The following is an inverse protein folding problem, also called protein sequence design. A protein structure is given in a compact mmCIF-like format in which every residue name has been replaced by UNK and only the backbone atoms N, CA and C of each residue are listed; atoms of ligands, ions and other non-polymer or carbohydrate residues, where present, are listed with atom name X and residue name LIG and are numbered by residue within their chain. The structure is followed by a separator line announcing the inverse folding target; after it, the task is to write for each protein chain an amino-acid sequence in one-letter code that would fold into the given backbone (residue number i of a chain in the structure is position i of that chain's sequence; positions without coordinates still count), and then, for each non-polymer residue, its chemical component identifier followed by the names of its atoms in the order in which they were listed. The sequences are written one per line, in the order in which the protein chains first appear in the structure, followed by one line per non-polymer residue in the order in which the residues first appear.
data_IF_249218325972
#
_entry.id   IF_249218325972
#
_cell.length_a   1.000
_cell.length_b   1.000
_cell.length_c   1.000
_cell.angle_alpha   90.00
_cell.angle_beta   90.00
_cell.angle_gamma   90.00
#
_symmetry.space_group_name_H-M   'P 1'
#
loop_
_entity.id
_entity.type
_entity.pdbx_description
1 polymer ?
#
# COMPACT_ATOMS: atom_id res chain seq x y z
N UNK A 1 22.97 15.98 18.78
CA UNK A 1 21.68 15.61 18.30
C UNK A 1 21.26 14.57 18.10
N UNK A 2 20.57 13.94 19.31
CA UNK A 2 19.52 12.23 18.57
C UNK A 2 18.99 12.55 17.29
N UNK A 3 19.18 11.76 16.90
CA UNK A 3 18.08 11.41 15.26
C UNK A 3 16.28 11.47 15.76
N UNK A 4 15.53 12.44 15.09
CA UNK A 4 14.39 12.71 15.59
C UNK A 4 13.08 10.99 15.99
N UNK A 5 13.83 10.18 14.77
CA UNK A 5 12.83 8.29 14.46
C UNK A 5 13.51 8.51 15.84
N UNK A 6 14.60 8.07 16.57
CA UNK A 6 14.88 8.00 17.91
C UNK A 6 13.93 8.20 19.19
N UNK A 7 13.99 9.45 18.98
CA UNK A 7 12.67 10.34 20.02
C UNK A 7 11.28 9.38 19.94
N UNK A 8 10.94 9.33 18.48
CA UNK A 8 9.60 8.37 18.39
C UNK A 8 10.05 7.04 18.94
N UNK A 9 10.69 6.17 18.85
CA UNK A 9 11.15 4.96 19.41
C UNK A 9 11.21 4.82 20.93
N UNK A 10 11.67 6.10 21.52
CA UNK A 10 11.78 6.77 22.98
C UNK A 10 9.89 6.85 23.59
N UNK A 11 9.69 7.69 22.98
CA UNK A 11 8.18 8.24 23.18
C UNK A 11 7.21 6.65 23.14
N UNK A 12 7.22 5.69 22.20
CA UNK A 12 6.12 4.54 22.18
C UNK A 12 6.63 3.76 23.02
N UNK A 13 7.94 3.38 23.79
CA UNK A 13 8.49 2.81 24.84
C UNK A 13 7.80 3.30 25.91
N UNK A 14 7.97 4.17 26.18
CA UNK A 14 7.07 5.51 27.46
C UNK A 14 5.39 5.15 27.38
N UNK A 15 5.32 6.14 26.24
CA UNK A 15 3.64 6.61 26.18
C UNK A 15 2.59 5.28 25.98
N UNK A 16 3.46 4.13 24.89
CA UNK A 16 2.57 2.89 24.72
C UNK A 16 1.96 3.08 23.54
N UNK A 17 2.12 3.74 22.47
CA UNK A 17 1.30 4.14 21.02
C UNK A 17 2.26 4.96 20.49
N UNK A 18 1.94 4.74 18.89
CA UNK A 18 2.31 5.39 18.05
C UNK A 18 1.47 6.43 17.52
N UNK A 19 1.67 7.71 16.73
CA UNK A 19 0.57 8.61 15.89
C UNK A 19 1.28 8.90 14.80
N UNK A 20 0.92 8.80 13.72
CA UNK A 20 1.27 9.26 12.30
C UNK A 20 1.30 11.09 12.54
N UNK A 21 2.29 11.37 11.68
CA UNK A 21 2.44 13.00 11.84
C UNK A 21 1.32 13.64 10.65
N UNK A 22 0.88 14.51 10.83
CA UNK A 22 0.20 15.41 10.00
C UNK A 22 0.15 15.17 8.36
N UNK A 23 1.36 14.99 7.85
CA UNK A 23 1.50 14.48 7.02
C UNK A 23 2.34 13.73 6.81
N UNK A 24 2.24 12.85 6.40
CA UNK A 24 3.05 11.50 5.85
C UNK A 24 3.90 11.04 4.63
N UNK A 25 5.19 11.49 4.93
CA UNK A 25 6.39 11.81 3.90
C UNK A 25 6.94 10.47 3.86
N UNK A 26 7.39 9.50 2.63
CA UNK A 26 8.16 8.11 2.74
C UNK A 26 9.22 8.14 2.87
N UNK A 27 10.47 9.21 3.15
CA UNK A 27 11.39 9.18 3.74
C UNK A 27 11.50 9.14 5.02
N UNK A 28 10.26 9.95 6.12
CA UNK A 28 10.25 9.80 7.01
C UNK A 28 10.16 8.35 7.52
N UNK A 29 8.67 8.04 7.21
CA UNK A 29 8.16 7.29 7.31
C UNK A 29 8.65 5.62 7.17
N UNK A 30 9.97 5.74 6.16
CA UNK A 30 10.98 4.28 6.00
C UNK A 30 11.83 4.65 6.92
N UNK A 31 12.60 5.82 7.44
CA UNK A 31 13.32 5.81 8.33
C UNK A 31 12.60 5.47 9.86
N UNK A 32 11.73 5.75 10.40
CA UNK A 32 11.40 5.16 11.90
C UNK A 32 11.01 3.82 11.39
N UNK A 33 10.48 3.42 10.53
CA UNK A 33 10.23 1.88 10.21
C UNK A 33 11.70 0.94 10.29
N UNK A 34 12.99 1.42 9.69
CA UNK A 34 13.83 0.98 9.85
C UNK A 34 14.49 0.93 11.05
N UNK A 35 14.43 2.06 11.55
CA UNK A 35 14.97 1.94 12.89
C UNK A 35 13.95 1.31 13.60
N UNK A 36 12.80 1.13 13.93
CA UNK A 36 11.94 0.32 15.16
C UNK A 36 12.82 -1.21 14.22
N UNK A 37 12.96 -1.32 12.87
CA UNK A 37 13.52 -3.01 12.69
C UNK A 37 14.46 -3.30 13.09
N UNK A 38 15.61 -2.48 13.17
CA UNK A 38 17.09 -2.23 13.94
C UNK A 38 16.97 -2.54 15.17
N UNK A 39 16.09 -1.88 16.09
CA UNK A 39 15.15 -2.13 17.03
C UNK A 39 14.87 -3.48 17.81
N UNK A 40 14.69 -4.24 16.61
CA UNK A 40 13.68 -5.06 16.77
C UNK A 40 11.94 -5.28 17.37
N UNK A 41 11.88 -3.66 17.68
CA UNK A 41 10.29 -3.39 17.57
C UNK A 41 9.28 -3.43 16.84
N UNK A 42 8.70 -5.01 17.10
CA UNK A 42 8.02 -5.37 16.03
C UNK A 42 6.51 -4.42 16.05
N UNK A 43 6.23 -4.10 17.28
CA UNK A 43 4.57 -3.93 17.71
C UNK A 43 4.59 -2.50 17.24
N UNK A 44 5.72 -1.76 17.55
CA UNK A 44 5.49 -0.37 16.16
C UNK A 44 5.53 -0.04 15.02
N UNK A 45 6.33 -1.41 14.11
CA UNK A 45 6.31 -1.76 12.45
C UNK A 45 4.85 -1.75 12.25
N UNK A 46 4.00 -2.86 13.22
CA UNK A 46 2.81 -2.93 13.00
C UNK A 46 2.02 -2.33 13.27
N UNK A 47 2.19 -0.89 13.84
CA UNK A 47 1.09 0.00 14.57
C UNK A 47 1.05 1.01 13.15
N UNK A 48 2.46 1.19 13.03
CA UNK A 48 2.85 2.45 11.95
C UNK A 48 1.81 1.71 10.55
N UNK A 49 2.10 0.51 10.15
CA UNK A 49 1.40 -0.15 8.99
C UNK A 49 0.31 0.16 9.08
N UNK A 50 -0.41 -0.12 10.04
CA UNK A 50 -1.92 -0.57 10.61
C UNK A 50 -2.84 0.85 10.54
N UNK A 51 -1.81 2.22 11.55
CA UNK A 51 -2.59 3.73 10.80
C UNK A 51 -2.30 3.92 9.52
N UNK A 52 -1.71 3.84 9.06
CA UNK A 52 -1.22 3.98 7.58
C UNK A 52 -2.36 3.29 6.48
N UNK A 53 -2.84 2.31 6.90
CA UNK A 53 -3.64 1.70 5.96
C UNK A 53 -5.34 2.36 6.17
N UNK A 54 -5.36 2.34 7.93
CA UNK A 54 -6.59 2.79 7.92
C UNK A 54 -6.60 4.52 7.64
N UNK A 55 -6.01 5.10 7.78
CA UNK A 55 -5.78 6.49 6.73
C UNK A 55 -6.27 6.89 5.39
N UNK A 56 -5.31 5.86 5.06
CA UNK A 56 -5.92 5.50 3.35
C UNK A 56 -7.33 5.12 3.45
N UNK A 57 -7.53 4.27 4.63
CA UNK A 57 -9.32 4.21 3.79
C UNK A 57 -10.48 4.92 4.11
N UNK A 58 -9.83 5.90 5.27
CA UNK A 58 -10.85 6.94 5.57
C UNK A 58 -10.55 8.23 4.49
N UNK A 59 -9.19 8.62 4.24
CA UNK A 59 -9.44 9.56 3.13
C UNK A 59 -9.96 9.08 1.99
N UNK A 60 -10.02 7.86 1.75
CA UNK A 60 -11.17 7.12 0.52
C UNK A 60 -12.70 7.49 0.49
N UNK A 61 -13.04 7.93 2.00
CA UNK A 61 -14.24 8.42 2.27
C UNK A 61 -14.81 10.03 2.35
N UNK A 62 -13.37 10.65 2.26
CA UNK A 62 -13.42 12.08 2.62
C UNK A 62 -13.78 13.08 1.60
N UNK A 63 -14.24 13.84 1.50
CA UNK A 63 -13.70 15.01 0.76
C UNK A 63 -12.98 16.28 0.77
N UNK A 64 -12.20 16.03 1.29
CA UNK A 64 -10.88 16.51 2.01
C UNK A 64 -9.76 16.31 1.42
N UNK A 65 -8.45 17.27 1.66
CA UNK A 65 -7.46 17.30 1.22
C UNK A 65 -6.44 16.11 2.22
N UNK A 66 -5.95 15.09 1.37
CA UNK A 66 -5.16 13.98 1.34
C UNK A 66 -3.44 14.43 2.22
N UNK A 67 -3.58 14.17 3.85
CA UNK A 67 -2.53 13.96 4.24
C UNK A 67 -1.59 13.33 3.60
N UNK A 68 -1.73 12.11 3.00
CA UNK A 68 -0.75 11.22 1.98
C UNK A 68 -0.92 11.72 0.65
N UNK A 69 0.24 12.37 0.22
CA UNK A 69 0.54 13.19 -1.17
C UNK A 69 0.48 11.59 -2.11
N UNK A 70 1.58 10.52 -1.85
CA UNK A 70 1.45 9.98 -2.75
C UNK A 70 2.00 8.38 -1.94
N UNK A 71 0.68 7.41 -1.59
CA UNK A 71 0.65 5.99 -0.87
C UNK A 71 1.57 5.19 -1.37
N UNK A 72 1.80 4.94 -2.53
CA UNK A 72 2.27 4.22 -3.36
C UNK A 72 3.95 4.50 -3.38
N UNK A 73 4.43 5.72 -3.37
CA UNK A 73 5.73 6.68 -2.83
C UNK A 73 6.52 6.08 -1.67
N UNK A 74 5.47 6.27 -0.07
CA UNK A 74 5.72 5.83 1.19
C UNK A 74 5.48 3.93 0.93
N UNK A 75 4.99 3.05 0.74
CA UNK A 75 5.05 2.07 0.05
C UNK A 75 6.22 1.68 -0.54
N UNK A 76 6.36 2.32 -1.63
CA UNK A 76 7.85 1.94 -2.51
C UNK A 76 9.35 2.39 -1.37
N UNK A 77 9.04 3.54 -0.67
CA UNK A 77 10.36 3.24 0.02
C UNK A 77 10.49 2.26 1.41
N UNK A 78 9.11 2.16 1.77
CA UNK A 78 9.35 1.14 3.08
C UNK A 78 9.82 -0.18 2.51
N UNK A 79 9.49 -0.38 1.62
CA UNK A 79 10.02 -1.98 0.78
C UNK A 79 11.26 -1.91 0.13
N UNK A 80 12.01 -0.83 0.43
CA UNK A 80 13.42 -0.42 0.13
C UNK A 80 14.24 -1.14 0.93
N UNK A 81 13.85 -0.78 2.27
CA UNK A 81 14.58 -1.10 3.49
C UNK A 81 14.08 -2.45 4.13
N UNK A 82 12.63 -2.84 3.95
CA UNK A 82 11.90 -3.97 4.94
C UNK A 82 12.09 -4.98 4.42
N UNK A 83 13.00 -6.25 5.31
CA UNK A 83 12.97 -7.11 4.99
C UNK A 83 11.65 -8.32 4.49
N UNK A 84 11.86 -9.08 3.96
CA UNK A 84 10.95 -10.20 3.18
C UNK A 84 9.94 -10.85 4.23
N UNK A 85 10.38 -10.88 5.67
CA UNK A 85 9.94 -11.69 6.52
C UNK A 85 8.14 -10.82 7.11
N UNK A 86 8.60 -8.93 6.59
CA UNK A 86 7.31 -8.07 6.71
C UNK A 86 6.41 -8.32 5.84
N UNK A 87 6.70 -9.28 4.89
CA UNK A 87 5.66 -9.19 3.57
C UNK A 87 4.41 -8.81 3.95
N UNK A 88 3.47 -9.88 5.09
CA UNK A 88 1.89 -10.04 5.55
C UNK A 88 1.84 -8.64 5.79
N UNK A 89 2.83 -8.24 6.81
CA UNK A 89 2.37 -6.55 7.56
C UNK A 89 2.13 -5.71 6.30
N UNK A 90 3.17 -5.43 5.27
CA UNK A 90 3.24 -4.76 4.34
C UNK A 90 2.02 -4.81 3.31
N UNK A 91 1.66 -6.43 2.74
CA UNK A 91 0.92 -6.52 2.06
C UNK A 91 -0.97 -6.03 2.34
N UNK A 92 -1.02 -5.81 3.75
CA UNK A 92 -2.48 -4.80 3.64
C UNK A 92 -2.29 -3.72 3.79
N UNK A 93 -0.92 -2.67 3.73
CA UNK A 93 -0.85 -1.15 3.64
C UNK A 93 -0.70 -0.87 1.67
N UNK A 94 -0.63 -2.25 1.52
CA UNK A 94 -0.30 -1.99 -0.32
C UNK A 94 -1.75 -2.25 -0.84
N UNK A 95 -2.82 -2.92 -0.50
CA UNK A 95 -4.00 -3.28 -1.03
C UNK A 95 -4.59 -1.64 -0.64
N UNK A 96 -4.53 -1.30 0.87
CA UNK A 96 -5.15 0.05 0.42
C UNK A 96 -4.61 0.94 -0.13
N UNK A 97 -3.46 1.25 -0.46
CA UNK A 97 -2.53 2.38 -1.34
C UNK A 97 -2.72 2.37 -2.18
N UNK A 98 -2.98 1.27 -3.33
CA UNK A 98 -3.17 0.79 -4.48
C UNK A 98 -4.38 1.14 -5.00
N UNK A 99 -5.55 0.64 -3.73
CA UNK A 99 -7.41 1.56 -3.88
C UNK A 99 -7.01 3.26 -4.08
N UNK A 100 -6.57 3.51 -2.62
CA UNK A 100 -5.98 5.48 -3.15
C UNK A 100 -6.10 6.00 -3.69
N UNK A 101 -4.48 4.58 -4.50
CA UNK A 101 -3.87 5.67 -5.34
C UNK A 101 -4.77 5.37 -6.70
N UNK A 102 -5.76 4.77 -7.12
CA UNK A 102 -6.54 4.24 -8.61
C UNK A 102 -5.24 3.67 -9.09
N UNK A 103 -4.57 2.98 -8.74
CA UNK A 103 -3.51 2.01 -9.41
C UNK A 103 -4.08 1.23 -10.49
N UNK A 104 -3.00 1.21 -11.82
CA UNK A 104 -4.14 0.18 -13.14
C UNK A 104 -2.68 -0.31 -13.58
N UNK A 105 -3.02 -0.87 -14.40
CA UNK A 105 -2.76 -2.44 -15.44
C UNK A 105 -1.23 -1.66 -15.74
N UNK A 106 -1.00 -0.49 -16.25
CA UNK A 106 0.13 0.47 -16.87
C UNK A 106 1.18 0.56 -15.72
N UNK A 107 0.76 0.83 -14.60
CA UNK A 107 1.70 0.91 -13.34
C UNK A 107 2.11 -0.57 -12.91
N UNK A 108 1.63 -1.77 -13.27
CA UNK A 108 2.30 -2.86 -13.02
C UNK A 108 2.96 -3.55 -14.05
N UNK A 109 2.94 -2.73 -15.39
CA UNK A 109 3.79 -3.42 -16.47
C UNK A 109 5.25 -2.27 -16.01
N UNK A 110 4.85 -0.76 -15.99
CA UNK A 110 6.32 -0.19 -15.14
C UNK A 110 7.05 -1.00 -13.94
N UNK A 111 6.07 -1.37 -12.96
CA UNK A 111 6.77 -2.24 -12.23
C UNK A 111 7.56 -3.39 -12.52
N UNK A 112 7.17 -4.35 -13.17
CA UNK A 112 7.50 -5.84 -13.89
C UNK A 112 8.74 -5.10 -14.73
N UNK A 113 8.54 -4.21 -15.59
CA UNK A 113 9.66 -3.44 -16.32
C UNK A 113 10.86 -3.13 -15.73
N UNK A 114 11.31 -2.58 -14.09
CA UNK A 114 12.63 -2.95 -13.57
C UNK A 114 12.13 -0.76 -13.28
N UNK A 115 11.20 -0.23 -14.01
CA UNK A 115 11.73 0.93 -13.90
C UNK A 115 11.37 1.65 -12.79
N UNK A 116 10.45 0.67 -11.77
CA UNK A 116 9.78 1.11 -10.53
C UNK A 116 9.80 -0.11 -9.13
N UNK A 117 10.85 0.34 -8.24
CA UNK A 117 11.20 -0.15 -6.94
C UNK A 117 12.09 -1.81 -7.02
N UNK A 118 11.89 -2.31 -5.96
CA UNK A 118 12.30 -3.25 -5.40
C UNK A 118 11.79 -4.62 -5.46
N UNK A 119 12.40 -5.39 -5.54
CA UNK A 119 12.04 -6.85 -6.22
C UNK A 119 10.61 -7.14 -4.36
N UNK A 120 10.79 -6.65 -3.46
CA UNK A 120 9.69 -6.85 -2.65
C UNK A 120 8.17 -5.83 -3.09
N UNK A 121 8.87 -4.90 -3.65
CA UNK A 121 7.60 -3.48 -4.28
C UNK A 121 7.17 -4.63 -5.17
N UNK A 122 7.17 -4.89 -6.16
CA UNK A 122 6.91 -5.55 -7.34
C UNK A 122 6.11 -6.63 -7.20
N UNK A 123 6.20 -7.63 -6.42
CA UNK A 123 5.85 -8.87 -5.85
C UNK A 123 4.99 -8.47 -4.95
N UNK A 124 4.44 -7.21 -3.90
CA UNK A 124 3.35 -7.10 -2.69
C UNK A 124 2.67 -6.16 -3.87
N UNK A 125 3.54 -5.52 -4.85
CA UNK A 125 1.91 -5.05 -5.58
C UNK A 125 1.08 -5.80 -6.83
N UNK A 126 1.72 -6.64 -7.29
CA UNK A 126 1.34 -7.75 -7.84
C UNK A 126 0.27 -8.32 -6.93
N UNK A 127 0.48 -8.96 -5.91
CA UNK A 127 -0.27 -9.53 -5.12
C UNK A 127 -1.67 -8.73 -4.82
N UNK A 128 -1.25 -7.39 -4.60
CA UNK A 128 -2.69 -6.82 -4.05
C UNK A 128 -3.47 -6.45 -5.47
N UNK A 129 -2.36 -6.44 -6.68
CA UNK A 129 -3.43 -6.11 -7.60
C UNK A 129 -4.22 -7.64 -7.78
N UNK A 130 -3.51 -8.65 -7.83
CA UNK A 130 -4.41 -9.86 -8.38
C UNK A 130 -5.78 -10.05 -7.09
N UNK A 131 -5.21 -9.71 -5.89
CA UNK A 131 -5.76 -10.03 -5.06
C UNK A 131 -7.30 -8.54 -5.03
N UNK A 132 -7.14 -7.47 -5.61
CA UNK A 132 -8.13 -6.76 -6.33
C UNK A 132 -9.09 -7.16 -7.36
N UNK A 133 -7.98 -7.81 -8.72
CA UNK A 133 -8.90 -8.38 -9.50
C UNK A 133 -9.98 -10.08 -8.88
N UNK A 134 -9.27 -10.29 -7.81
CA UNK A 134 -9.63 -11.57 -7.35
C UNK A 134 -11.36 -11.44 -6.92
N UNK A 135 -11.37 -10.05 -5.27
CA UNK A 135 -12.39 -9.97 -5.16
C UNK A 135 -12.99 -9.06 -5.98
N UNK A 136 -13.01 -8.56 -6.94
CA UNK A 136 -13.79 -7.33 -8.02
C UNK A 136 -14.16 -8.13 -9.54
N UNK A 137 -13.92 -9.57 -9.72
CA UNK A 137 -14.32 -9.96 -10.75
C UNK A 137 -14.26 -11.63 -10.87
N UNK A 138 -14.91 -12.36 -10.99
CA UNK A 138 -15.26 -13.76 -11.42
C UNK A 138 -14.39 -14.30 -12.71
N UNK A 139 -13.80 -15.61 -12.23
CA UNK A 139 -12.73 -16.32 -13.07
C UNK A 139 -12.64 -15.79 -14.69
N UNK A 140 -14.06 -15.83 -15.31
CA UNK A 140 -14.69 -15.92 -16.30
C UNK A 140 -14.83 -14.80 -16.56
N UNK A 141 -15.26 -13.38 -15.60
CA UNK A 141 -15.10 -12.13 -16.55
C UNK A 141 -13.38 -11.58 -16.36
N UNK A 142 -12.79 -11.92 -15.23
CA UNK A 142 -11.38 -11.65 -15.43
C UNK A 142 -10.65 -11.00 -16.77
N UNK A 143 -10.69 -11.33 -17.51
CA UNK A 143 -10.01 -11.53 -19.04
C UNK A 143 -11.02 -10.14 -19.81
N UNK A 144 -11.93 -9.93 -19.15
CA UNK A 144 -12.83 -8.93 -19.59
C UNK A 144 -12.57 -7.29 -19.03
N UNK A 145 -12.07 -7.59 -18.07
CA UNK A 145 -11.84 -6.36 -16.83
C UNK A 145 -10.72 -5.18 -17.48
N UNK A 146 -11.35 -4.34 -18.12
CA UNK A 146 -11.27 -3.01 -18.82
C UNK A 146 -9.52 -2.61 -17.22
N UNK A 147 -8.81 -2.01 -17.94
CA UNK A 147 -7.86 -0.86 -17.26
C UNK A 147 -8.09 -0.19 -16.27
N UNK A 148 -9.92 0.00 -16.10
CA UNK A 148 -10.28 1.20 -14.96
C UNK A 148 -11.50 0.31 -14.39
N UNK A 149 -11.72 0.44 -13.15
CA UNK A 149 -12.78 -0.10 -12.62
C UNK A 149 -14.22 0.72 -13.06
N UNK A 150 -14.58 -0.05 -14.09
CA UNK A 150 -16.47 0.10 -14.17
C UNK A 150 -16.27 0.09 -16.38
N UNK A 151 -17.22 -0.69 -16.38
CA UNK A 151 -18.26 -1.39 -15.41
C UNK A 151 -18.87 -2.50 -16.19
N UNK A 152 -18.98 -4.15 -15.39
CA UNK A 152 -19.22 -4.23 -14.16
C UNK A 152 -18.79 -6.25 -14.33
N UNK A 153 -18.12 -6.53 -13.58
CA UNK A 153 -18.25 -7.79 -12.91
C UNK A 153 -17.51 -7.89 -11.55
N UNK A 154 -18.47 -7.53 -10.40
CA UNK A 154 -17.63 -7.81 -9.16
C UNK A 154 -18.48 -9.46 -9.16
N UNK A 155 -17.88 -10.65 -8.78
CA UNK A 155 -18.61 -11.79 -8.56
C UNK A 155 -19.53 -12.15 -9.08
N UNK A 156 -20.04 -11.52 -10.12
CA UNK A 156 -20.62 -11.43 -11.96
C UNK A 156 -21.76 -11.21 -12.31
N UNK A 157 -22.42 -9.81 -11.80
CA UNK A 157 -23.49 -9.44 -12.27
C UNK A 157 -23.05 -8.11 -13.02
N UNK A 158 -22.75 -8.85 -14.56
CA UNK A 158 -22.64 -8.40 -15.91
C UNK A 158 -22.94 -7.10 -16.36
N UNK A 159 -22.58 -6.06 -17.07
CA UNK A 159 -21.26 -6.95 -18.08
C UNK A 159 -20.45 -5.55 -18.23
N UNK A 160 -18.56 -6.09 -18.53
CA UNK A 160 -17.63 -5.01 -18.61
C UNK A 160 -17.93 -4.23 -20.37
N UNK A 161 -18.90 -4.12 -20.66
CA UNK A 161 -19.95 -3.04 -21.51
C UNK A 161 -19.92 -3.75 -22.91
N UNK A 162 -19.79 -4.76 -22.77
CA UNK A 162 -20.67 -5.96 -24.06
C UNK A 162 -19.40 -5.77 -25.06
N UNK A 163 -18.82 -7.51 -24.95
CA UNK A 163 -17.47 -7.92 -25.79
C UNK A 163 -18.00 -8.37 -27.31
N UNK A 164 -16.93 -7.49 -28.45
CA UNK A 164 -15.79 -8.75 -28.64
C UNK A 164 -14.67 -7.24 -28.68
N UNK A 165 -13.65 -8.20 -28.58
CA UNK A 165 -13.12 -9.41 -29.65
C UNK A 165 -11.76 -9.66 -29.15
N UNK A 166 -11.63 -11.10 -29.86
CA UNK A 166 -10.33 -11.56 -30.25
C UNK A 166 -9.61 -11.91 -29.11
#
# INVERSE_FOLDING_TARGET
MEPPEFEIMIQWLYDGGYELPDEVYGSDFACIYKTADFLGISGLKQEMVKQFATLLKSERTATEIRRIKSPLTVLLEVTEIAPCSDWELLRHMANEAMVASSFTKDGLFDIATGKLGSPLFAAIMLEAYQTYIRLNTCIRCVFNAKDRPGGFCRVCKKDLSTIPKS
#
